data_IF_873563728761
#
_entry.id   IF_873563728761
#
_cell.length_a   1.000
_cell.length_b   1.000
_cell.length_c   1.000
_cell.angle_alpha   90.00
_cell.angle_beta   90.00
_cell.angle_gamma   90.00
#
_symmetry.space_group_name_H-M   'P 1'
#
loop_
_entity.id
_entity.type
_entity.pdbx_description
1 polymer ?
#
# COMPACT_ATOMS: atom_id res chain seq x y z
N UNK A 1 10.15 11.41 -15.09
CA UNK A 1 10.23 11.17 -13.58
C UNK A 1 10.94 11.97 -12.74
N UNK A 2 11.74 12.41 -12.90
CA UNK A 2 13.06 12.59 -12.00
C UNK A 2 12.73 14.45 -12.17
N UNK A 3 11.96 14.92 -13.15
CA UNK A 3 12.37 16.61 -13.60
C UNK A 3 10.78 17.50 -12.59
N UNK A 4 10.20 16.21 -12.03
CA UNK A 4 8.85 16.19 -11.16
C UNK A 4 9.53 17.09 -9.46
N UNK A 5 9.22 18.42 -8.90
CA UNK A 5 9.40 18.63 -7.64
C UNK A 5 9.02 17.48 -6.84
N UNK A 6 10.02 17.31 -5.85
CA UNK A 6 10.21 16.10 -5.09
C UNK A 6 8.57 16.15 -4.39
N UNK A 7 8.25 17.38 -3.79
CA UNK A 7 7.33 17.44 -3.09
C UNK A 7 5.92 17.14 -3.92
N UNK A 8 5.47 16.96 -4.80
CA UNK A 8 4.95 16.40 -5.75
C UNK A 8 4.77 15.02 -5.71
N UNK A 9 6.07 14.97 -6.51
CA UNK A 9 6.47 12.99 -6.14
C UNK A 9 5.80 12.37 -4.94
N UNK A 10 6.32 13.27 -3.86
CA UNK A 10 5.87 12.59 -2.67
C UNK A 10 4.09 12.86 -2.63
N UNK A 11 3.73 13.88 -2.84
CA UNK A 11 2.26 13.43 -2.73
C UNK A 11 1.62 12.72 -3.90
N UNK A 12 1.84 11.92 -5.26
CA UNK A 12 1.72 11.62 -6.31
C UNK A 12 1.83 10.03 -5.08
N UNK A 13 2.90 9.78 -4.32
CA UNK A 13 3.16 8.57 -3.98
C UNK A 13 2.40 8.36 -2.83
N UNK A 14 1.65 9.40 -1.79
CA UNK A 14 0.65 9.61 -0.39
C UNK A 14 -1.23 9.29 -1.26
N UNK A 15 -1.02 9.37 -2.56
CA UNK A 15 -2.71 9.53 -3.27
C UNK A 15 -2.58 8.25 -3.58
N UNK A 16 -1.30 7.49 -4.18
CA UNK A 16 -0.98 5.99 -4.59
C UNK A 16 -1.15 5.38 -3.35
N UNK A 17 -0.73 5.47 -2.59
CA UNK A 17 -1.02 4.67 -1.04
C UNK A 17 -2.12 5.03 -0.32
N UNK A 18 -2.59 5.88 -0.61
CA UNK A 18 -4.22 6.20 -0.01
C UNK A 18 -5.42 5.45 -0.94
N UNK A 19 -4.99 5.25 -2.14
CA UNK A 19 -6.02 4.55 -3.03
C UNK A 19 -5.87 3.11 -2.83
N UNK A 20 -4.45 2.32 -2.67
CA UNK A 20 -3.93 1.36 -1.69
C UNK A 20 -4.44 0.89 -0.99
N UNK A 21 -4.31 1.86 0.34
CA UNK A 21 -5.44 1.43 1.60
C UNK A 21 -6.47 1.89 1.52
N UNK A 22 -7.45 1.96 0.33
CA UNK A 22 -8.96 2.03 0.25
C UNK A 22 -8.98 0.11 -0.34
N UNK A 23 -7.79 -0.26 -0.62
CA UNK A 23 -8.34 -1.58 -1.89
C UNK A 23 -8.04 -2.62 -0.34
N UNK A 24 -7.08 -2.17 0.42
CA UNK A 24 -6.30 -2.81 1.74
C UNK A 24 -8.01 -3.08 2.27
N UNK A 25 -8.36 -2.25 2.75
CA UNK A 25 -9.22 -1.89 3.42
C UNK A 25 -10.50 -3.12 3.02
N UNK A 26 -10.68 -2.87 1.32
CA UNK A 26 -12.01 -3.56 0.79
C UNK A 26 -11.25 -5.16 1.15
N UNK A 27 -10.35 -5.11 0.48
CA UNK A 27 -9.59 -6.90 0.91
C UNK A 27 -9.83 -7.05 1.89
N UNK A 28 -9.64 -6.79 3.09
CA UNK A 28 -9.62 -7.18 4.25
C UNK A 28 -11.39 -7.94 4.64
N UNK A 29 -12.09 -6.63 4.37
CA UNK A 29 -13.39 -6.93 4.26
C UNK A 29 -13.86 -8.44 3.54
N UNK A 30 -13.50 -8.00 2.49
CA UNK A 30 -14.27 -8.94 1.65
C UNK A 30 -13.45 -10.27 1.59
N UNK A 31 -12.46 -10.66 1.95
CA UNK A 31 -11.16 -11.74 1.90
C UNK A 31 -11.62 -12.48 3.51
N UNK A 32 -12.22 -12.19 4.63
CA UNK A 32 -12.35 -12.53 5.84
C UNK A 32 -13.31 -13.25 5.76
N UNK A 33 -13.16 -14.48 6.33
CA UNK A 33 -14.62 -15.44 6.85
C UNK A 33 -15.59 -14.70 7.19
N UNK A 34 -15.38 -14.25 8.65
CA UNK A 34 -16.68 -13.61 8.63
C UNK A 34 -16.82 -12.05 7.46
N UNK A 35 -17.31 -12.14 6.81
CA UNK A 35 -17.84 -11.21 5.84
C UNK A 35 -18.70 -10.06 6.24
N UNK A 36 -17.53 -8.77 6.41
CA UNK A 36 -18.55 -7.90 7.03
C UNK A 36 -18.80 -6.69 5.77
N UNK A 37 -19.97 -6.33 5.03
CA UNK A 37 -20.57 -5.27 4.35
C UNK A 37 -20.38 -3.86 4.94
N UNK A 38 -18.87 -3.79 5.84
CA UNK A 38 -18.48 -2.40 5.88
C UNK A 38 -17.94 -1.43 4.88
N UNK A 39 -17.12 -2.16 4.10
CA UNK A 39 -16.52 -1.24 3.01
C UNK A 39 -17.17 -0.19 2.21
N UNK A 40 -16.80 1.05 1.64
CA UNK A 40 -17.53 1.49 1.02
C UNK A 40 -17.98 1.14 -0.23
N UNK A 41 -17.28 0.41 -1.19
CA UNK A 41 -17.16 -0.52 -2.52
C UNK A 41 -18.05 -1.72 -1.86
N UNK A 42 -18.44 -2.20 -1.08
CA UNK A 42 -19.41 -3.46 -0.86
C UNK A 42 -20.90 -2.52 -0.65
N UNK A 43 -21.73 -3.95 -1.81
CA UNK A 43 -22.85 -3.44 -1.15
C UNK A 43 -23.44 -3.54 0.27
N UNK A 44 -24.04 -2.39 0.27
CA UNK A 44 -24.93 -2.18 2.15
C UNK A 44 -25.32 -3.60 2.41
N UNK A 45 -25.09 -3.41 3.96
CA UNK A 45 -26.24 -4.60 5.16
C UNK A 45 -27.45 -4.52 4.50
N UNK A 46 -28.00 -3.40 4.76
CA UNK A 46 -29.42 -2.69 4.60
C UNK A 46 -29.69 -2.00 3.93
N UNK A 47 -31.12 -1.90 2.99
CA UNK A 47 -31.15 -0.97 1.96
C UNK A 47 -31.34 -0.08 2.26
N UNK A 48 -30.78 0.39 3.32
CA UNK A 48 -31.73 2.09 3.95
C UNK A 48 -30.08 2.50 4.22
N UNK A 49 -29.55 1.98 3.48
CA UNK A 49 -27.82 2.76 4.11
C UNK A 49 -27.97 3.20 2.41
N UNK A 50 -28.05 4.39 2.35
CA UNK A 50 -27.64 5.30 0.80
C UNK A 50 -25.89 5.89 1.07
N UNK A 51 -25.55 5.19 0.16
CA UNK A 51 -23.39 5.27 -0.22
C UNK A 51 -23.73 6.35 -1.36
N UNK A 52 -22.78 7.30 -1.29
CA UNK A 52 -22.70 7.85 -2.61
C UNK A 52 -21.10 7.67 -2.89
N UNK A 53 -20.66 8.21 -3.85
CA UNK A 53 -19.44 8.02 -4.58
C UNK A 53 -18.39 8.83 -3.50
N UNK A 54 -18.59 9.56 -3.08
CA UNK A 54 -17.86 10.52 -2.01
C UNK A 54 -17.57 9.69 -0.92
N UNK A 55 -18.36 8.92 -0.85
CA UNK A 55 -18.33 7.55 0.83
C UNK A 55 -16.68 6.98 0.04
N UNK A 56 -16.64 6.54 -1.37
CA UNK A 56 -15.25 6.11 -1.77
C UNK A 56 -14.05 6.77 -1.92
N UNK A 57 -14.24 8.20 -1.76
CA UNK A 57 -12.88 8.75 -1.40
C UNK A 57 -11.86 8.48 -0.27
N UNK A 58 -11.05 8.07 -0.94
CA UNK A 58 -9.97 7.87 0.14
C UNK A 58 -9.94 9.04 1.39
N UNK A 59 -9.69 8.46 3.23
CA UNK A 59 -9.70 9.25 4.13
C UNK A 59 -11.08 10.16 4.32
N UNK A 60 -11.38 10.90 3.29
CA UNK A 60 -12.59 11.54 3.55
C UNK A 60 -13.71 10.69 3.62
N UNK A 61 -14.07 9.17 2.68
CA UNK A 61 -15.08 8.93 2.65
C UNK A 61 -15.60 7.85 4.00
N UNK A 62 -14.40 7.83 5.25
CA UNK A 62 -14.87 6.71 6.51
C UNK A 62 -15.25 7.94 7.41
N UNK A 63 -14.56 9.90 6.96
CA UNK A 63 -14.93 10.32 7.99
C UNK A 63 -16.50 10.95 7.56
N UNK A 64 -17.09 10.75 6.44
CA UNK A 64 -18.30 10.67 5.92
C UNK A 64 -19.45 9.64 6.70
N UNK A 65 -18.94 8.28 6.23
CA UNK A 65 -19.43 6.74 6.57
C UNK A 65 -19.61 6.77 8.59
N UNK A 66 -19.50 8.01 9.03
CA UNK A 66 -19.44 7.97 10.51
C UNK A 66 -20.60 7.83 11.13
N UNK A 67 -21.76 8.63 10.27
CA UNK A 67 -23.16 8.18 10.01
C UNK A 67 -23.69 7.00 10.42
N UNK A 68 -23.01 6.03 9.46
CA UNK A 68 -23.27 4.69 9.51
C UNK A 68 -22.94 4.08 10.98
N UNK A 69 -22.61 4.72 12.32
CA UNK A 69 -22.04 4.15 13.46
C UNK A 69 -23.09 3.28 14.31
N UNK A 70 -24.59 3.62 14.32
CA UNK A 70 -25.56 3.40 14.94
C UNK A 70 -25.88 1.43 13.99
N UNK A 71 -25.11 1.34 12.96
CA UNK A 71 -25.19 0.17 12.58
C UNK A 71 -23.95 -0.65 12.67
N UNK A 72 -22.63 -0.25 12.22
CA UNK A 72 -21.71 -0.83 12.72
C UNK A 72 -20.96 -1.22 13.50
N UNK A 73 -21.36 0.21 14.87
CA UNK A 73 -20.92 0.18 16.09
C UNK A 73 -20.33 1.52 15.99
N UNK A 74 -20.03 2.09 17.28
CA UNK A 74 -19.19 3.17 17.67
C UNK A 74 -17.73 3.24 17.67
N UNK A 75 -17.08 3.94 16.68
CA UNK A 75 -15.66 3.63 15.93
C UNK A 75 -15.43 2.82 14.78
N UNK A 76 -16.12 2.08 13.98
CA UNK A 76 -15.82 1.33 12.95
C UNK A 76 -15.33 2.04 11.92
N UNK A 77 -14.87 3.09 11.63
CA UNK A 77 -14.83 4.03 10.85
C UNK A 77 -12.99 3.99 11.07
N UNK A 78 -12.76 4.29 12.59
CA UNK A 78 -11.62 4.50 12.86
C UNK A 78 -10.33 3.91 12.70
N UNK A 79 -10.44 2.35 12.56
CA UNK A 79 -9.30 1.17 12.27
C UNK A 79 -9.12 1.13 10.38
N UNK A 80 -10.55 1.65 9.62
CA UNK A 80 -9.78 1.98 7.84
C UNK A 80 -9.70 2.78 7.52
N UNK A 81 -9.59 3.81 8.48
CA UNK A 81 -8.94 5.17 8.20
C UNK A 81 -7.51 5.15 8.35
N UNK A 82 -7.25 5.13 9.90
CA UNK A 82 -5.32 4.70 10.14
C UNK A 82 -5.05 3.73 8.81
N UNK A 83 -5.73 2.93 8.65
CA UNK A 83 -4.99 1.77 7.72
C UNK A 83 -4.76 2.78 6.22
N UNK A 84 -5.78 3.49 5.79
CA UNK A 84 -5.13 4.32 4.86
C UNK A 84 -4.65 5.35 4.78
N UNK A 85 -4.39 6.40 6.06
CA UNK A 85 -3.33 7.18 6.25
C UNK A 85 -2.43 6.59 7.05
N UNK A 86 -1.98 5.37 6.97
CA UNK A 86 -0.38 4.65 7.26
C UNK A 86 -0.13 4.26 5.75
N UNK A 87 -0.89 3.56 5.00
CA UNK A 87 -0.80 2.87 3.88
C UNK A 87 -0.16 3.96 2.46
N UNK A 88 -0.81 5.56 2.76
CA UNK A 88 -0.73 6.75 1.99
C UNK A 88 0.84 7.13 2.57
N UNK A 89 1.45 7.42 4.07
CA UNK A 89 2.43 7.74 4.74
C UNK A 89 3.50 6.86 4.40
N UNK A 90 3.30 5.31 4.33
CA UNK A 90 4.48 4.55 4.27
C UNK A 90 5.13 4.43 2.85
N UNK A 91 3.82 4.70 2.34
CA UNK A 91 4.18 4.54 0.52
C UNK A 91 5.30 5.52 0.26
N UNK A 92 4.80 6.77 0.79
CA UNK A 92 5.45 8.17 0.36
C UNK A 92 6.94 7.93 1.62
N UNK A 93 7.25 7.30 2.25
CA UNK A 93 8.10 7.36 3.68
C UNK A 93 9.42 6.52 2.42
N UNK A 94 8.67 4.87 2.06
CA UNK A 94 9.58 3.81 1.29
C UNK A 94 10.25 4.84 -0.03
N UNK A 95 9.54 5.68 -0.76
CA UNK A 95 9.59 6.47 -2.11
C UNK A 95 10.68 7.33 -1.94
N UNK A 96 10.98 8.00 -0.37
CA UNK A 96 11.69 8.32 -0.07
C UNK A 96 13.44 7.77 -0.02
N UNK A 97 12.83 6.48 0.82
CA UNK A 97 14.02 5.94 1.34
C UNK A 97 14.83 5.12 0.34
N UNK A 98 13.71 4.68 -0.80
CA UNK A 98 14.89 3.90 -1.84
C UNK A 98 14.87 4.82 -2.93
N UNK A 99 13.96 5.88 -3.18
CA UNK A 99 14.69 6.50 -4.63
C UNK A 99 15.44 7.71 -4.35
N UNK A 100 15.03 8.70 -3.21
CA UNK A 100 15.88 9.63 -2.97
C UNK A 100 17.13 9.65 -2.20
N UNK A 101 16.89 8.57 -1.23
CA UNK A 101 18.32 8.20 -1.04
C UNK A 101 19.00 7.25 -1.35
N UNK A 102 18.31 6.25 -2.02
CA UNK A 102 18.77 5.29 -2.79
C UNK A 102 19.41 4.08 -1.91
N UNK A 103 19.45 4.28 -0.71
CA UNK A 103 19.73 3.18 0.66
C UNK A 103 19.84 1.90 -0.09
N UNK A 104 18.78 1.15 -0.52
CA UNK A 104 18.77 -0.17 -0.90
C UNK A 104 20.05 -0.54 -2.10
N UNK A 105 20.55 0.51 -2.95
CA UNK A 105 22.01 0.11 -4.10
C UNK A 105 22.84 1.08 -2.74
N UNK A 106 23.01 1.54 -2.09
CA UNK A 106 23.77 2.28 -1.17
C UNK A 106 24.38 1.33 -0.15
N UNK A 107 23.79 0.54 0.26
CA UNK A 107 24.30 -0.06 1.64
C UNK A 107 24.81 -1.97 1.01
N UNK A 108 24.74 -1.79 -0.37
CA UNK A 108 25.49 -3.22 -1.21
C UNK A 108 26.77 -2.40 -1.34
N UNK A 109 27.47 -0.97 -1.45
CA UNK A 109 28.89 -0.26 -1.66
C UNK A 109 29.37 -0.15 -0.26
N UNK A 110 30.34 -0.59 0.02
CA UNK A 110 30.94 -0.22 0.73
C UNK A 110 31.47 1.24 0.89
N UNK A 111 30.61 2.22 0.78
CA UNK A 111 30.81 3.61 0.29
C UNK A 111 30.17 4.51 1.93
N UNK A 112 31.24 5.34 2.30
CA UNK A 112 30.23 6.40 3.43
C UNK A 112 28.65 6.69 2.83
N UNK A 113 28.26 6.42 3.33
CA UNK A 113 26.70 7.37 3.27
C UNK A 113 26.95 8.80 2.23
N UNK A 114 26.22 9.23 1.02
CA UNK A 114 26.48 10.66 0.99
C UNK A 114 25.73 11.23 1.51
N UNK A 115 25.79 12.64 1.83
CA UNK A 115 25.24 13.77 2.64
C UNK A 115 23.56 13.63 2.05
N UNK A 116 22.61 14.14 2.42
CA UNK A 116 21.62 14.18 2.08
C UNK A 116 21.49 15.28 1.36
N UNK A 117 20.74 14.83 -0.02
CA UNK A 117 20.56 15.42 -0.74
C UNK A 117 21.90 15.52 -2.65
N UNK A 118 22.68 14.58 -1.85
CA UNK A 118 23.70 14.18 -2.88
C UNK A 118 23.37 12.93 -3.76
N UNK A 119 22.62 12.32 -4.81
CA UNK A 119 23.14 11.31 -5.76
C UNK A 119 24.50 11.17 -5.92
N UNK A 120 24.73 9.91 -5.70
CA UNK A 120 25.33 8.95 -6.82
C UNK A 120 25.23 9.24 -8.14
N UNK A 121 25.27 9.34 -9.38
CA UNK A 121 25.64 9.57 -10.83
C UNK A 121 23.40 8.50 -10.99
N UNK A 122 22.44 9.50 -11.24
CA UNK A 122 21.78 8.98 -10.79
C UNK A 122 20.78 7.45 -11.88
N UNK A 123 21.14 6.20 -11.03
CA UNK A 123 21.15 4.94 -11.75
C UNK A 123 19.62 5.05 -11.99
N UNK A 124 19.53 4.05 -13.41
CA UNK A 124 18.70 4.45 -14.47
C UNK A 124 17.17 4.35 -13.44
N UNK A 125 16.18 5.34 -13.96
CA UNK A 125 15.12 5.43 -13.05
C UNK A 125 14.63 3.91 -13.12
N UNK A 126 14.50 3.04 -14.28
CA UNK A 126 14.06 1.79 -14.17
C UNK A 126 14.42 0.53 -12.91
N UNK A 127 15.81 0.32 -12.55
CA UNK A 127 16.38 0.15 -11.82
C UNK A 127 16.27 0.49 -10.54
N UNK A 128 15.35 1.58 -10.14
CA UNK A 128 14.57 1.95 -8.96
C UNK A 128 13.43 2.25 -8.79
N UNK A 129 12.53 2.30 -9.69
CA UNK A 129 11.24 2.08 -9.40
C UNK A 129 10.42 0.56 -9.63
N UNK A 130 11.39 -0.56 -10.51
CA UNK A 130 10.81 -1.87 -10.52
C UNK A 130 10.95 -3.08 -8.87
N UNK A 131 12.18 -2.53 -8.06
CA UNK A 131 11.54 -3.12 -6.57
C UNK A 131 10.90 -2.29 -6.07
N UNK A 132 10.32 -1.04 -6.13
CA UNK A 132 9.73 0.27 -5.49
C UNK A 132 8.05 -0.67 -5.38
N UNK A 133 7.57 -0.90 -6.69
CA UNK A 133 6.89 -1.26 -7.24
C UNK A 133 6.24 -3.04 -6.48
N UNK A 134 7.26 -3.44 -6.58
CA UNK A 134 7.52 -4.87 -5.51
C UNK A 134 7.46 -4.87 -4.50
N UNK A 135 8.23 -3.68 -4.08
CA UNK A 135 7.43 -3.55 -2.14
C UNK A 135 6.51 -3.16 -1.80
N UNK A 136 5.45 -2.06 -2.70
CA UNK A 136 4.87 -2.07 -2.89
C UNK A 136 3.35 -2.80 -3.10
N UNK A 137 3.71 -3.41 -3.70
CA UNK A 137 2.62 -4.64 -3.83
C UNK A 137 2.65 -5.61 -2.69
N UNK A 138 3.99 -6.10 -2.16
CA UNK A 138 4.02 -6.88 -0.81
C UNK A 138 3.33 -5.90 0.05
N UNK A 139 3.71 -4.73 0.65
CA UNK A 139 3.11 -3.84 1.20
C UNK A 139 1.27 -4.16 1.58
N UNK A 140 1.20 -4.07 0.57
CA UNK A 140 -0.60 -3.72 0.31
C UNK A 140 -0.96 -5.46 0.41
N UNK A 141 -0.44 -6.74 0.00
CA UNK A 141 -0.96 -8.26 0.69
C UNK A 141 -0.59 -8.00 1.99
N UNK A 142 0.61 -7.85 2.37
CA UNK A 142 0.70 -8.10 3.89
C UNK A 142 -0.10 -7.60 4.88
N UNK A 143 -0.05 -5.98 4.70
CA UNK A 143 -1.50 -5.21 5.77
C UNK A 143 -2.52 -6.42 5.31
N UNK A 144 -2.98 -6.53 4.21
CA UNK A 144 -4.68 -7.20 4.49
C UNK A 144 -4.93 -8.74 4.88
N UNK A 145 -3.13 -9.23 4.91
CA UNK A 145 -3.19 -10.87 5.55
C UNK A 145 -3.07 -10.39 7.29
N UNK A 146 -2.67 -9.83 7.37
CA UNK A 146 -2.00 -8.72 8.56
C UNK A 146 -3.10 -8.63 9.50
N UNK A 147 -4.46 -7.45 8.79
CA UNK A 147 -5.41 -7.33 9.37
C UNK A 147 -6.72 -8.06 9.64
N UNK A 148 -6.58 -9.73 8.67
CA UNK A 148 -7.66 -10.40 8.46
C UNK A 148 -6.45 -11.44 9.72
N UNK A 149 -5.80 -11.53 9.97
CA UNK A 149 -4.80 -12.82 10.77
C UNK A 149 -5.09 -11.92 12.27
N UNK A 150 -4.80 -10.81 12.44
CA UNK A 150 -5.53 -10.08 13.51
C UNK A 150 -6.83 -10.18 14.09
N UNK A 151 -7.57 -9.96 13.22
CA UNK A 151 -9.01 -10.06 12.92
C UNK A 151 -9.50 -11.96 13.34
N UNK A 152 -9.20 -12.81 12.92
CA UNK A 152 -9.54 -14.30 12.56
C UNK A 152 -8.52 -15.08 12.96
N UNK A 153 -6.95 -14.38 13.14
CA UNK A 153 -6.23 -15.72 13.14
C UNK A 153 -6.43 -16.80 11.93
N UNK A 154 -6.54 -16.35 11.15
CA UNK A 154 -6.35 -17.05 9.37
C UNK A 154 -5.72 -16.15 8.21
N UNK A 155 -4.82 -16.58 7.46
CA UNK A 155 -4.26 -16.22 6.48
C UNK A 155 -5.01 -16.68 5.25
N UNK A 156 -5.74 -15.75 4.71
CA UNK A 156 -6.57 -16.33 3.39
C UNK A 156 -5.48 -16.75 2.08
N UNK A 157 -6.00 -17.94 1.64
CA UNK A 157 -5.31 -18.74 0.42
C UNK A 157 -5.50 -17.68 -0.69
N UNK A 158 -6.29 -16.90 -1.07
CA UNK A 158 -6.40 -15.96 -2.08
C UNK A 158 -5.29 -15.25 -1.98
N UNK A 159 -4.74 -14.35 -0.82
CA UNK A 159 -3.98 -13.50 -0.58
C UNK A 159 -2.54 -13.64 -0.81
N UNK A 160 -2.58 -15.30 -0.19
CA UNK A 160 -1.14 -15.73 -0.13
C UNK A 160 -0.84 -16.66 -1.69
N UNK A 161 -1.83 -17.02 -2.64
CA UNK A 161 -1.62 -17.02 -3.86
C UNK A 161 -1.40 -16.30 -5.13
N UNK A 162 -2.19 -15.51 -4.64
CA UNK A 162 -1.87 -13.74 -5.53
C UNK A 162 -1.06 -13.30 -5.33
N UNK A 163 -0.12 -13.51 -3.94
CA UNK A 163 1.40 -13.11 -3.42
C UNK A 163 1.72 -13.79 -4.37
N UNK A 164 2.16 -14.89 -4.20
CA UNK A 164 3.20 -16.23 -5.14
C UNK A 164 2.95 -15.33 -6.47
N UNK A 165 1.87 -15.30 -7.33
CA UNK A 165 1.89 -15.58 -8.34
C UNK A 165 2.48 -14.09 -9.03
N UNK A 166 1.92 -13.06 -8.16
CA UNK A 166 2.57 -11.38 -9.05
C UNK A 166 4.39 -11.19 -8.84
N UNK A 167 4.25 -12.29 -7.55
CA UNK A 167 5.80 -12.22 -7.03
C UNK A 167 6.96 -12.97 -8.36
N UNK A 168 6.27 -14.55 -9.02
CA UNK A 168 6.91 -14.78 -9.86
C UNK A 168 6.95 -14.09 -11.23
N UNK A 169 5.70 -13.45 -11.74
CA UNK A 169 5.57 -12.57 -13.04
C UNK A 169 6.13 -11.77 -12.91
N UNK A 170 6.07 -11.05 -11.98
CA UNK A 170 7.12 -9.67 -11.73
C UNK A 170 8.95 -10.60 -11.62
N UNK A 171 9.26 -11.74 -11.19
CA UNK A 171 10.70 -11.69 -11.32
C UNK A 171 10.65 -12.41 -12.63
N UNK A 172 9.96 -13.07 -13.30
CA UNK A 172 10.12 -13.50 -14.41
C UNK A 172 10.12 -12.36 -16.22
N UNK A 173 9.41 -11.20 -15.72
CA UNK A 173 9.14 -9.97 -16.78
C UNK A 173 9.38 -9.34 -16.39
N UNK A 174 10.24 -8.82 -15.10
CA UNK A 174 11.05 -7.93 -14.65
C UNK A 174 12.54 -8.70 -14.18
N UNK A 175 13.34 -9.34 -13.60
CA UNK A 175 14.38 -9.35 -12.74
C UNK A 175 14.79 -8.39 -12.01
N UNK A 176 15.22 -7.12 -12.31
CA UNK A 176 15.09 -5.57 -11.85
C UNK A 176 14.16 -5.97 -11.01
N UNK A 177 12.98 -6.54 -10.18
CA UNK A 177 11.81 -6.24 -9.11
C UNK A 177 12.33 -6.82 -8.31
N UNK A 178 13.66 -8.08 -8.49
CA UNK A 178 13.83 -8.74 -7.22
C UNK A 178 14.87 -7.62 -6.15
N UNK A 179 15.20 -7.93 -5.15
CA UNK A 179 16.46 -7.17 -4.37
C UNK A 179 17.75 -7.34 -4.97
N UNK A 180 18.67 -6.73 -4.88
CA UNK A 180 19.76 -6.72 -5.74
C UNK A 180 20.50 -7.41 -4.80
N UNK A 181 20.97 -8.31 -5.95
CA UNK A 181 21.62 -9.20 -4.71
C UNK A 181 23.32 -8.79 -5.26
N UNK A 182 24.13 -9.64 -4.02
CA UNK A 182 25.80 -9.64 -4.73
C UNK A 182 25.56 -10.82 -5.71
N UNK A 183 26.58 -10.47 -6.59
CA UNK A 183 26.04 -11.25 -8.22
C UNK A 183 26.50 -12.58 -7.39
N UNK A 184 25.54 -13.82 -8.18
CA UNK A 184 26.62 -15.32 -8.64
C UNK A 184 27.73 -14.97 -9.40
#
# INVERSE_FOLDING_TARGET
MFDLPLEFRLALCMLAGALAGSLVNFGIYQFAWNRRPISPWSRPAQQLLVRTWADCIPIVGWLRLRREADFHGRGFWIRPLIVELLTAAGFAALYAWEIERQSLFLDLLPLPLPPPGRLLAPLSPALLHWPLGSHYALIVLMLMATFIDIDEKTIPDQITFSGVLIGLVLATVQPWSLLPGETF
#
